data_IF_764084776564
#
_entry.id   IF_764084776564
#
_cell.length_a   1.000
_cell.length_b   1.000
_cell.length_c   1.000
_cell.angle_alpha   90.00
_cell.angle_beta   90.00
_cell.angle_gamma   90.00
#
_symmetry.space_group_name_H-M   'P 1'
#
loop_
_entity.id
_entity.type
_entity.pdbx_description
1 polymer ?
#
# COMPACT_ATOMS: atom_id res chain seq x y z
N UNK A 1 -7.79 -1.58 -46.81
CA UNK A 1 -7.24 -0.99 -45.85
C UNK A 1 -7.72 0.65 -44.96
N UNK A 2 -8.16 1.43 -45.94
CA UNK A 2 -8.06 2.66 -45.24
C UNK A 2 -9.18 2.99 -44.32
N UNK A 3 -10.13 2.08 -44.54
CA UNK A 3 -11.32 2.15 -43.41
C UNK A 3 -10.62 1.44 -42.31
N UNK A 4 -9.94 0.08 -42.01
CA UNK A 4 -9.37 -0.36 -41.09
C UNK A 4 -8.56 0.70 -40.06
N UNK A 5 -7.55 1.17 -40.90
CA UNK A 5 -6.94 2.31 -40.17
C UNK A 5 -7.72 3.15 -39.66
N UNK A 6 -8.69 3.75 -40.35
CA UNK A 6 -9.54 4.87 -39.90
C UNK A 6 -10.27 4.39 -38.34
N UNK A 7 -10.91 3.19 -38.75
CA UNK A 7 -11.36 2.76 -37.55
C UNK A 7 -10.48 2.66 -36.35
N UNK A 8 -9.09 2.49 -36.12
CA UNK A 8 -8.33 1.92 -35.46
C UNK A 8 -7.59 2.90 -34.79
N UNK A 9 -7.82 4.14 -35.72
CA UNK A 9 -7.08 5.89 -35.06
C UNK A 9 -8.53 6.29 -34.73
N UNK A 10 -10.08 6.41 -34.82
CA UNK A 10 -10.95 6.42 -34.53
C UNK A 10 -10.77 5.97 -32.48
N UNK A 11 -10.56 4.73 -32.53
CA UNK A 11 -10.43 3.21 -31.57
C UNK A 11 -9.36 4.57 -30.63
N UNK A 12 -8.52 4.20 -30.99
CA UNK A 12 -7.10 4.88 -30.34
C UNK A 12 -7.84 6.38 -29.30
N UNK A 13 -8.05 7.41 -30.41
CA UNK A 13 -8.57 8.44 -29.57
C UNK A 13 -9.73 8.55 -28.97
N UNK A 14 -10.79 7.51 -28.86
CA UNK A 14 -11.70 7.30 -28.14
C UNK A 14 -10.94 6.72 -27.09
N UNK A 15 -9.82 5.68 -26.97
CA UNK A 15 -8.96 5.34 -25.36
C UNK A 15 -8.77 6.37 -24.77
N UNK A 16 -7.57 7.11 -25.45
CA UNK A 16 -6.99 8.12 -24.80
C UNK A 16 -8.30 8.92 -24.43
N UNK A 17 -9.41 9.72 -24.97
CA UNK A 17 -10.02 10.39 -24.38
C UNK A 17 -10.32 9.62 -22.95
N UNK A 18 -11.02 8.71 -23.35
CA UNK A 18 -11.52 7.72 -21.86
C UNK A 18 -10.47 7.78 -20.83
N UNK A 19 -9.01 7.49 -21.08
CA UNK A 19 -7.87 7.58 -19.76
C UNK A 19 -7.72 9.06 -19.40
N UNK A 20 -7.71 10.38 -20.31
CA UNK A 20 -7.86 11.32 -19.67
C UNK A 20 -8.95 11.86 -18.82
N UNK A 21 -10.28 11.60 -19.22
CA UNK A 21 -11.45 11.65 -18.52
C UNK A 21 -11.58 11.02 -17.25
N UNK A 22 -11.10 9.89 -16.83
CA UNK A 22 -10.87 9.19 -15.69
C UNK A 22 -9.61 9.50 -14.99
N UNK A 23 -8.55 10.24 -15.78
CA UNK A 23 -7.55 10.69 -14.62
C UNK A 23 -8.35 12.14 -14.15
N UNK A 24 -8.92 13.09 -15.18
CA UNK A 24 -9.53 14.09 -14.38
C UNK A 24 -10.40 13.75 -13.26
N UNK A 25 -11.64 12.47 -13.69
CA UNK A 25 -12.55 13.17 -12.91
C UNK A 25 -11.78 12.22 -10.69
N UNK A 26 -10.74 11.63 -11.48
CA UNK A 26 -10.19 11.36 -10.09
C UNK A 26 -9.31 12.18 -9.12
N UNK A 27 -8.95 13.41 -10.20
CA UNK A 27 -8.23 14.50 -9.80
C UNK A 27 -9.36 15.60 -8.98
N UNK A 28 -9.99 15.52 -9.75
CA UNK A 28 -11.23 16.22 -8.64
C UNK A 28 -12.15 15.89 -7.94
N UNK A 29 -12.44 14.46 -7.70
CA UNK A 29 -13.43 13.31 -6.63
C UNK A 29 -12.21 13.03 -5.30
N UNK A 30 -11.37 14.29 -5.26
CA UNK A 30 -10.37 13.31 -4.00
C UNK A 30 -11.45 13.69 -2.79
N UNK A 31 -11.37 12.75 -1.40
CA UNK A 31 -12.27 12.33 -0.70
C UNK A 31 -11.94 13.26 0.28
N UNK A 32 -12.61 14.72 0.50
CA UNK A 32 -12.50 15.47 1.60
C UNK A 32 -12.97 14.99 2.87
N UNK A 33 -11.70 15.53 3.67
CA UNK A 33 -12.27 14.81 5.54
C UNK A 33 -13.39 15.12 5.80
N UNK A 34 -14.39 14.97 6.56
CA UNK A 34 -15.43 15.27 6.76
C UNK A 34 -15.45 16.06 7.93
N UNK A 35 -16.29 16.54 8.75
CA UNK A 35 -15.77 17.63 10.03
C UNK A 35 -15.50 16.56 11.25
N UNK A 36 -16.29 15.60 10.94
CA UNK A 36 -16.37 14.56 12.42
C UNK A 36 -14.63 13.77 12.48
N UNK A 37 -14.07 13.29 11.08
CA UNK A 37 -12.96 12.86 11.12
C UNK A 37 -11.74 13.80 11.40
N UNK A 38 -11.90 15.36 10.53
CA UNK A 38 -11.26 16.51 11.09
C UNK A 38 -10.95 16.37 12.70
N UNK A 39 -12.32 16.85 13.39
CA UNK A 39 -12.38 16.91 14.87
C UNK A 39 -11.50 15.35 15.51
N UNK A 40 -11.87 14.49 14.90
CA UNK A 40 -11.06 13.41 15.38
C UNK A 40 -9.29 13.29 15.41
N UNK A 41 -9.43 13.87 14.48
CA UNK A 41 -8.03 14.23 14.18
C UNK A 41 -7.22 15.06 15.22
N UNK A 42 -8.19 16.43 15.38
CA UNK A 42 -7.86 17.21 16.31
C UNK A 42 -7.70 16.73 17.73
N UNK A 43 -8.63 16.11 17.89
CA UNK A 43 -8.78 15.39 19.81
C UNK A 43 -7.20 14.61 20.14
N UNK A 44 -6.84 14.00 18.91
CA UNK A 44 -6.08 13.01 18.97
C UNK A 44 -4.14 14.20 18.64
N UNK A 45 -5.00 15.49 18.97
CA UNK A 45 -3.86 16.17 18.74
C UNK A 45 -2.17 15.44 17.98
N UNK A 46 -2.87 15.33 16.67
CA UNK A 46 -1.65 14.97 15.47
C UNK A 46 -0.92 16.35 15.37
N UNK A 47 -1.77 17.12 15.34
CA UNK A 47 -1.19 18.79 14.44
C UNK A 47 -0.06 19.45 16.19
N UNK A 48 -0.41 18.88 17.17
CA UNK A 48 0.38 19.53 18.30
C UNK A 48 2.06 19.31 18.37
N UNK A 49 2.31 20.50 18.14
CA UNK A 49 3.77 20.50 18.54
C UNK A 49 4.45 19.62 19.53
N UNK A 50 4.88 18.67 19.24
CA UNK A 50 6.07 17.83 20.47
C UNK A 50 7.14 18.23 20.42
N UNK A 51 7.75 18.57 21.29
CA UNK A 51 9.05 18.46 21.67
C UNK A 51 9.70 16.91 22.06
N UNK A 52 9.94 16.25 20.76
CA UNK A 52 10.34 15.49 21.58
C UNK A 52 12.00 14.51 20.69
N UNK A 53 12.99 14.15 21.47
CA UNK A 53 14.08 13.88 20.96
C UNK A 53 14.10 12.29 19.68
N UNK A 54 13.82 12.47 18.73
CA UNK A 54 14.04 11.76 17.77
C UNK A 54 15.18 11.05 17.54
N UNK A 55 15.15 9.45 16.77
CA UNK A 55 16.18 8.54 16.50
C UNK A 55 15.76 8.97 14.95
N UNK A 56 16.61 9.25 13.96
CA UNK A 56 16.64 8.62 12.83
C UNK A 56 17.88 8.60 12.09
N UNK A 57 17.77 7.29 11.29
CA UNK A 57 18.63 6.60 10.44
C UNK A 57 18.61 6.51 9.09
N UNK A 58 19.33 6.72 7.92
CA UNK A 58 19.72 5.96 6.54
C UNK A 58 19.37 5.03 6.55
N UNK A 59 18.32 4.24 5.52
CA UNK A 59 18.95 2.66 5.17
C UNK A 59 18.88 2.73 3.24
N UNK A 60 19.80 2.79 3.17
CA UNK A 60 20.38 2.90 1.38
C UNK A 60 20.79 1.55 1.18
N UNK A 61 21.31 0.20 1.49
CA UNK A 61 21.21 -0.99 1.10
C UNK A 61 19.66 -2.20 1.32
N UNK A 62 19.47 -2.55 0.01
CA UNK A 62 18.46 -3.18 -0.01
C UNK A 62 18.21 -4.07 1.19
N UNK A 63 19.20 -5.39 1.11
CA UNK A 63 18.97 -6.25 2.24
C UNK A 63 18.61 -5.68 3.15
N UNK A 64 19.62 -4.91 4.00
CA UNK A 64 19.35 -4.38 5.28
C UNK A 64 18.10 -3.32 5.36
N UNK A 65 17.74 -2.68 4.40
CA UNK A 65 15.91 -2.24 4.72
C UNK A 65 14.71 -3.87 4.38
N UNK A 66 15.21 -4.95 3.92
CA UNK A 66 14.51 -5.89 4.49
C UNK A 66 14.51 -6.70 5.84
N UNK A 67 15.79 -6.69 6.25
CA UNK A 67 16.66 -7.08 7.54
C UNK A 67 15.62 -6.39 8.92
N UNK A 68 15.99 -4.84 8.12
CA UNK A 68 14.82 -3.83 9.38
C UNK A 68 13.73 -3.98 9.37
N UNK A 69 13.14 -4.08 8.61
CA UNK A 69 11.49 -4.18 8.29
C UNK A 69 11.10 -5.68 9.02
N UNK A 70 12.00 -6.31 8.66
CA UNK A 70 11.49 -7.93 9.42
C UNK A 70 11.76 -7.82 10.62
N UNK A 71 13.13 -7.16 11.39
CA UNK A 71 13.40 -7.14 12.82
C UNK A 71 12.39 -6.12 13.42
N UNK A 72 11.85 -4.84 13.03
CA UNK A 72 11.22 -4.02 13.22
C UNK A 72 9.37 -5.05 13.55
N UNK A 73 8.99 -5.39 12.78
CA UNK A 73 7.87 -6.80 12.82
C UNK A 73 7.97 -7.27 13.82
N UNK A 74 9.02 -8.08 13.71
CA UNK A 74 9.37 -9.32 14.83
C UNK A 74 9.12 -9.08 15.80
N UNK A 75 9.77 -7.68 16.30
CA UNK A 75 9.67 -6.65 17.82
C UNK A 75 8.61 -6.29 18.16
N UNK A 76 7.47 -6.07 17.24
CA UNK A 76 5.90 -5.26 17.75
C UNK A 76 5.17 -6.38 18.73
N UNK A 77 4.84 -5.41 19.35
CA UNK A 77 4.49 -5.69 20.52
C UNK A 77 2.41 -5.44 20.53
N UNK A 78 2.20 -4.30 19.77
CA UNK A 78 0.61 -4.38 19.91
C UNK A 78 0.50 -3.98 18.35
N UNK A 79 0.52 -3.27 17.36
CA UNK A 79 0.49 -2.61 16.46
C UNK A 79 1.58 -2.63 15.31
N UNK A 80 1.01 -3.42 13.97
CA UNK A 80 1.72 -3.13 12.18
C UNK A 80 0.90 -2.05 11.80
N UNK A 81 1.19 -1.43 10.77
CA UNK A 81 0.86 -0.62 9.74
C UNK A 81 1.68 -0.88 8.70
N UNK A 82 1.32 -1.92 7.62
CA UNK A 82 2.11 -1.41 6.74
C UNK A 82 1.13 -1.04 5.32
N UNK A 83 2.21 0.05 4.70
CA UNK A 83 1.28 0.53 3.51
C UNK A 83 2.30 0.41 2.32
N UNK A 84 1.64 -0.28 1.05
CA UNK A 84 3.09 -0.71 0.09
C UNK A 84 2.20 -0.32 -1.15
N UNK A 85 2.77 0.18 -2.08
CA UNK A 85 2.13 0.34 -3.77
C UNK A 85 2.16 -0.98 -4.22
N UNK A 86 3.25 -1.92 -4.06
CA UNK A 86 3.13 -3.15 -4.87
C UNK A 86 3.73 -4.17 -4.11
N UNK A 87 2.87 -5.08 -3.47
CA UNK A 87 3.54 -6.22 -2.38
C UNK A 87 3.37 -7.34 -3.50
N UNK A 88 4.33 -8.29 -3.35
CA UNK A 88 4.57 -9.60 -4.57
C UNK A 88 4.62 -10.72 -3.63
N UNK A 89 4.74 -11.85 -3.58
CA UNK A 89 4.82 -13.22 -3.29
C UNK A 89 6.55 -14.12 -4.01
N UNK A 90 7.39 -13.15 -4.14
CA UNK A 90 8.66 -13.10 -4.48
C UNK A 90 9.47 -13.78 -3.35
N UNK A 91 10.81 -14.09 -3.27
CA UNK A 91 11.68 -14.39 -1.84
C UNK A 91 11.01 -13.34 -0.45
N UNK A 92 11.50 -12.08 -0.85
CA UNK A 92 11.66 -10.75 0.10
C UNK A 92 10.25 -10.87 0.43
N UNK A 93 8.94 -10.97 -0.32
CA UNK A 93 7.80 -10.42 -0.21
C UNK A 93 7.08 -11.96 0.81
N UNK A 94 8.16 -13.18 0.74
CA UNK A 94 7.63 -14.08 1.21
C UNK A 94 8.14 -13.80 3.03
N UNK A 95 9.45 -13.15 2.74
CA UNK A 95 10.06 -12.91 4.07
C UNK A 95 9.35 -11.85 5.41
N UNK A 96 9.02 -11.19 3.95
CA UNK A 96 7.55 -9.83 4.98
C UNK A 96 6.51 -10.41 5.26
N UNK A 97 5.99 -11.64 4.61
CA UNK A 97 4.29 -12.30 4.27
C UNK A 97 4.27 -12.61 5.30
N UNK A 98 5.87 -13.83 5.72
CA UNK A 98 5.76 -14.85 7.14
C UNK A 98 6.12 -14.18 7.85
N UNK A 99 7.34 -12.62 8.24
CA UNK A 99 6.88 -12.09 10.04
C UNK A 99 5.72 -11.34 10.03
N UNK A 100 4.71 -10.60 9.16
CA UNK A 100 3.43 -10.40 9.00
C UNK A 100 2.73 -11.53 9.62
N UNK A 101 2.73 -12.23 9.71
CA UNK A 101 1.41 -14.00 10.28
C UNK A 101 2.55 -13.85 11.29
N UNK A 102 3.51 -14.30 11.43
CA UNK A 102 4.30 -14.69 12.52
C UNK A 102 3.57 -13.36 13.85
N UNK A 103 3.83 -12.19 13.28
CA UNK A 103 3.53 -10.97 14.49
C UNK A 103 1.91 -10.96 14.84
N UNK A 104 0.95 -11.23 13.61
CA UNK A 104 -0.41 -12.13 14.27
C UNK A 104 -0.46 -12.62 15.02
N UNK A 105 0.13 -14.57 15.07
CA UNK A 105 0.17 -14.86 15.80
C UNK A 105 0.62 -14.74 17.25
N UNK A 106 1.40 -14.10 17.09
CA UNK A 106 1.94 -13.61 18.75
C UNK A 106 0.90 -12.39 19.49
N UNK A 107 -0.86 -12.40 18.89
CA UNK A 107 -1.17 -11.45 19.12
C UNK A 107 -1.32 -9.78 18.93
N UNK A 108 -0.47 -9.42 17.81
CA UNK A 108 0.14 -8.26 17.47
C UNK A 108 -1.11 -7.95 16.26
N UNK A 109 -1.85 -6.60 16.42
CA UNK A 109 -2.66 -6.13 15.44
C UNK A 109 -1.89 -5.86 14.15
N UNK A 110 -2.41 -6.29 13.00
CA UNK A 110 -1.54 -6.25 11.55
C UNK A 110 -2.23 -5.92 10.66
N UNK A 111 -2.26 -4.28 10.33
CA UNK A 111 -3.15 -3.77 9.47
C UNK A 111 -1.86 -3.78 8.02
N UNK A 112 -2.79 -4.01 6.93
CA UNK A 112 -1.95 -3.65 5.46
C UNK A 112 -2.85 -3.13 4.45
N UNK A 113 -1.91 -2.27 3.98
CA UNK A 113 -2.73 -1.28 3.11
C UNK A 113 -2.25 -1.35 1.56
N UNK A 114 -2.79 -2.04 0.70
CA UNK A 114 -2.34 -2.29 -0.34
C UNK A 114 -2.78 -1.12 -1.72
N UNK A 115 -2.18 -0.98 -2.59
CA UNK A 115 -2.96 -0.23 -4.06
C UNK A 115 -3.44 -1.31 -5.01
N UNK A 116 -4.78 -0.82 -5.30
CA UNK A 116 -5.80 -1.64 -5.91
C UNK A 116 -5.49 -2.66 -7.15
N UNK A 117 -4.55 -1.77 -8.35
CA UNK A 117 -4.00 -2.55 -9.21
C UNK A 117 -2.73 -3.73 -8.99
N UNK A 118 -2.03 -3.37 -7.66
CA UNK A 118 -1.29 -4.26 -7.34
C UNK A 118 -2.00 -5.51 -6.35
N UNK A 119 -3.17 -5.32 -5.85
CA UNK A 119 -4.30 -6.40 -5.17
C UNK A 119 -4.62 -6.90 -6.33
N UNK A 120 -5.27 -6.38 -7.21
CA UNK A 120 -5.65 -7.19 -8.65
C UNK A 120 -4.91 -8.18 -9.00
N UNK A 121 -3.75 -7.77 -9.19
CA UNK A 121 -2.86 -8.64 -10.19
C UNK A 121 -1.78 -9.47 -9.63
N UNK A 122 -1.16 -8.86 -8.38
CA UNK A 122 0.06 -9.75 -7.86
C UNK A 122 -1.04 -10.65 -6.32
N UNK A 123 -1.66 -9.50 -5.76
CA UNK A 123 -2.36 -10.94 -4.51
C UNK A 123 -3.50 -11.78 -4.84
N UNK A 124 -4.65 -10.83 -5.66
CA UNK A 124 -6.19 -11.48 -6.23
C UNK A 124 -5.50 -13.36 -6.55
N UNK A 125 -6.05 -14.15 -6.07
CA UNK A 125 -5.85 -16.05 -6.45
C UNK A 125 -4.59 -16.38 -5.65
N UNK A 126 -3.39 -15.45 -5.51
CA UNK A 126 -2.09 -15.67 -4.75
C UNK A 126 -2.30 -16.92 -3.04
N UNK A 127 -1.85 -17.63 -3.27
CA UNK A 127 -2.27 -18.22 -1.56
C UNK A 127 -1.37 -18.09 -0.73
N UNK A 128 -0.37 -16.80 -0.61
CA UNK A 128 0.29 -16.42 0.52
C UNK A 128 -0.44 -15.55 0.95
N UNK A 129 -0.77 -14.63 0.02
CA UNK A 129 -1.73 -13.27 0.61
C UNK A 129 -3.34 -14.05 1.04
N UNK A 130 -3.99 -15.40 0.62
CA UNK A 130 -5.08 -15.82 1.16
C UNK A 130 -4.56 -16.32 2.46
N UNK A 131 -3.69 -17.04 2.92
CA UNK A 131 -3.12 -17.35 4.34
C UNK A 131 -2.91 -15.67 5.12
N UNK A 132 -2.06 -14.64 4.44
CA UNK A 132 -2.17 -13.38 5.46
C UNK A 132 -3.47 -13.08 5.79
N UNK A 133 -4.51 -12.86 4.64
CA UNK A 133 -5.58 -12.48 4.97
C UNK A 133 -6.56 -13.13 5.82
N UNK A 134 -6.29 -14.76 5.94
CA UNK A 134 -6.96 -15.40 6.87
C UNK A 134 -6.56 -15.88 8.33
N UNK A 135 -5.58 -15.50 8.39
CA UNK A 135 -5.06 -15.02 9.98
C UNK A 135 -5.58 -14.42 10.78
N UNK A 136 -5.73 -14.86 11.97
CA UNK A 136 -6.30 -14.06 13.40
C UNK A 136 -5.77 -12.65 13.12
N UNK A 137 -6.11 -11.53 13.93
CA UNK A 137 -5.45 -10.42 14.22
C UNK A 137 -4.90 -9.98 12.93
N UNK A 138 -5.12 -10.24 11.70
CA UNK A 138 -4.61 -9.39 10.35
C UNK A 138 -6.17 -8.90 9.63
N UNK A 139 -5.78 -7.19 9.05
CA UNK A 139 -6.64 -7.17 8.24
C UNK A 139 -6.03 -6.45 7.14
N UNK A 140 -6.20 -6.98 5.76
CA UNK A 140 -5.74 -6.44 4.42
C UNK A 140 -6.74 -5.39 3.48
N UNK A 141 -6.67 -4.21 3.65
CA UNK A 141 -7.57 -3.20 2.46
C UNK A 141 -6.82 -3.08 0.93
N UNK A 142 -7.49 -3.32 0.17
CA UNK A 142 -6.97 -3.21 -0.76
C UNK A 142 -7.94 -1.76 -1.49
N UNK A 143 -6.74 -0.82 -1.58
CA UNK A 143 -7.32 1.32 -1.74
C UNK A 143 -7.37 0.55 -3.24
N UNK A 144 -8.83 1.71 -3.35
CA UNK A 144 -9.15 1.74 -5.11
C UNK A 144 -9.15 0.52 -5.77
N UNK A 145 -10.14 -0.44 -5.04
CA UNK A 145 -10.28 -2.01 -6.07
C UNK A 145 -10.20 -1.32 -7.44
N UNK A 146 -9.65 -2.24 -8.28
CA UNK A 146 -10.00 -1.98 -9.78
C UNK A 146 -11.83 -2.65 -9.72
N UNK A 147 -12.23 -1.49 -10.40
CA UNK A 147 -13.80 -2.12 -10.79
C UNK A 147 -14.16 -1.28 -12.22
N UNK A 148 -14.46 -2.36 -13.29
CA UNK A 148 -15.03 -2.14 -14.74
C UNK A 148 -15.77 -0.75 -14.83
N UNK A 149 -16.69 -0.50 -13.72
CA UNK A 149 -17.72 0.46 -13.56
C UNK A 149 -17.48 1.32 -13.27
N UNK A 150 -16.20 1.75 -12.67
CA UNK A 150 -15.44 2.88 -11.96
C UNK A 150 -14.39 3.26 -12.21
N UNK A 151 -13.90 2.83 -13.37
CA UNK A 151 -12.33 2.83 -14.01
C UNK A 151 -11.59 4.19 -13.62
N UNK A 152 -12.19 5.30 -13.65
CA UNK A 152 -11.28 6.22 -12.43
C UNK A 152 -10.73 6.04 -11.21
N UNK A 153 -11.49 5.03 -10.66
CA UNK A 153 -11.44 4.78 -9.42
C UNK A 153 -9.51 4.33 -9.19
N UNK A 154 -9.37 3.68 -10.18
CA UNK A 154 -7.89 2.88 -10.30
C UNK A 154 -6.80 3.90 -10.46
N UNK A 155 -7.36 5.98 -10.97
CA UNK A 155 -6.04 6.64 -10.96
C UNK A 155 -5.81 7.21 -9.82
N UNK A 156 -6.26 7.41 -8.41
CA UNK A 156 -6.30 7.78 -7.40
C UNK A 156 -5.53 6.75 -6.96
N UNK A 157 -3.86 6.67 -6.55
CA UNK A 157 -3.02 6.02 -6.13
C UNK A 157 -2.55 5.83 -4.74
N UNK A 158 -2.61 5.13 -4.09
CA UNK A 158 -2.13 4.81 -2.88
C UNK A 158 -0.68 4.95 -3.26
N UNK A 159 0.72 5.63 -3.37
CA UNK A 159 2.18 5.40 -3.45
C UNK A 159 2.65 5.52 -2.25
N UNK A 160 2.32 5.24 -1.14
CA UNK A 160 3.06 5.37 -0.04
C UNK A 160 3.85 3.85 0.45
N UNK A 161 4.85 4.09 1.06
CA UNK A 161 5.67 2.78 1.69
C UNK A 161 6.18 2.95 2.78
N UNK A 162 5.27 2.45 3.87
CA UNK A 162 5.90 2.73 4.92
C UNK A 162 5.24 1.62 5.87
N UNK A 163 6.37 1.16 6.93
CA UNK A 163 6.15 0.38 8.21
C UNK A 163 5.99 1.14 9.36
N UNK A 164 4.95 0.78 10.30
CA UNK A 164 4.79 1.24 11.23
C UNK A 164 4.46 0.17 12.40
N UNK A 165 5.01 0.65 13.39
CA UNK A 165 5.35 -0.71 14.59
C UNK A 165 4.83 -0.17 16.04
N UNK A 166 4.14 -0.06 16.89
CA UNK A 166 3.49 0.38 18.38
C UNK A 166 3.31 1.85 18.09
N UNK A 167 3.49 2.47 16.86
CA UNK A 167 3.15 3.74 16.87
C UNK A 167 4.51 4.62 17.47
N UNK A 168 5.32 4.29 17.39
CA UNK A 168 6.95 4.72 18.01
C UNK A 168 7.77 3.98 16.95
N UNK A 169 7.70 3.02 16.46
CA UNK A 169 8.87 2.93 15.51
C UNK A 169 8.12 2.83 13.76
N UNK A 170 8.99 3.82 13.01
CA UNK A 170 8.45 3.89 11.64
C UNK A 170 9.61 3.76 10.83
N UNK A 171 9.34 3.19 9.36
CA UNK A 171 10.07 3.28 8.31
C UNK A 171 9.53 3.62 7.21
N UNK A 172 9.89 4.57 6.77
CA UNK A 172 9.74 5.15 5.37
C UNK A 172 10.30 5.44 4.45
N UNK A 173 9.47 5.28 3.11
CA UNK A 173 11.17 5.63 1.75
C UNK A 173 10.30 4.98 0.58
N UNK A 174 11.06 4.75 -0.56
CA UNK A 174 10.38 4.84 -1.79
C UNK A 174 10.36 3.04 -1.78
N UNK A 175 10.88 1.98 -1.29
CA UNK A 175 10.96 0.69 -1.21
C UNK A 175 9.71 0.41 -1.63
N UNK A 176 9.02 -0.37 -2.55
CA UNK A 176 7.83 -1.22 -2.58
C UNK A 176 8.27 -2.85 -1.91
N UNK A 177 7.17 -3.79 -1.79
CA UNK A 177 7.67 -5.00 -1.00
C UNK A 177 7.93 -6.28 -2.12
N UNK A 178 8.87 -6.30 -2.77
CA UNK A 178 9.41 -7.37 -3.39
C UNK A 178 11.07 -7.14 -3.75
N UNK A 179 11.35 -8.23 -4.06
CA UNK A 179 13.04 -8.61 -4.52
C UNK A 179 13.45 -7.19 -5.20
N UNK A 180 13.16 -6.74 -6.18
CA UNK A 180 13.88 -5.61 -6.79
C UNK A 180 14.37 -4.35 -5.66
N UNK A 181 12.89 -4.15 -4.50
CA UNK A 181 13.55 -2.82 -3.89
C UNK A 181 14.36 -3.56 -2.60
N UNK A 182 13.83 -4.82 -2.33
CA UNK A 182 14.49 -5.70 -0.96
C UNK A 182 15.79 -6.44 -0.84
N UNK A 183 16.06 -6.66 -2.15
CA UNK A 183 16.92 -7.29 -1.99
C UNK A 183 16.71 -8.92 -2.35
N UNK A 184 16.75 -10.00 -2.20
CA UNK A 184 17.27 -11.33 -2.81
C UNK A 184 17.51 -12.42 -3.91
#
# INVERSE_FOLDING_TARGET
>A
MKRIILWAVILLVVLIAAIVACALISYHRQPELTADEMKQLDEQGIWKERTSAERARIIEDNDEALKERIRMISNAKSEIILSTFDFRSDDSGKLMLGALIDAADRGVSVNVIVYGVSGFTKMKGNPDFKALASSDNVNVKIYNKVNPFKPWQSMGRLHDKYVIADRTNYILGGRNTFNYFLGA
#
